data_IF_479490564529
#
_entry.id   IF_479490564529
#
_cell.length_a   1.000
_cell.length_b   1.000
_cell.length_c   1.000
_cell.angle_alpha   90.00
_cell.angle_beta   90.00
_cell.angle_gamma   90.00
#
_symmetry.space_group_name_H-M   'P 1'
#
loop_
_entity.id
_entity.type
_entity.pdbx_description
1 polymer ?
#
# COMPACT_ATOMS: atom_id res chain seq x y z
N UNK A 1 14.55 21.57 46.57
CA UNK A 1 14.93 20.76 45.06
C UNK A 1 14.30 21.03 44.06
N UNK A 2 15.09 21.94 43.35
CA UNK A 2 15.08 22.56 42.18
C UNK A 2 15.89 21.96 40.63
N UNK A 3 15.70 20.45 40.59
CA UNK A 3 16.19 19.20 40.05
C UNK A 3 14.72 18.66 39.07
N UNK A 4 13.04 18.73 39.40
CA UNK A 4 13.04 17.93 39.43
C UNK A 4 12.04 18.16 37.62
N UNK A 5 12.23 19.66 37.09
CA UNK A 5 11.21 19.89 36.34
C UNK A 5 12.19 19.56 34.63
N UNK A 6 13.64 19.68 34.36
CA UNK A 6 14.65 19.88 33.49
C UNK A 6 14.77 17.89 33.15
N UNK A 7 14.72 17.02 33.97
CA UNK A 7 14.47 15.48 33.78
C UNK A 7 12.90 15.28 32.89
N UNK A 8 12.10 15.72 33.19
CA UNK A 8 10.41 15.29 32.50
C UNK A 8 10.56 15.78 31.15
N UNK A 9 11.39 16.82 31.29
CA UNK A 9 11.45 17.59 29.74
C UNK A 9 11.94 16.23 28.71
N UNK A 10 13.32 16.23 29.07
CA UNK A 10 14.16 15.42 27.74
C UNK A 10 13.63 14.16 27.92
N UNK A 11 13.24 13.02 28.90
CA UNK A 11 12.15 11.92 28.94
C UNK A 11 11.36 12.10 28.08
N UNK A 12 10.62 13.18 27.69
CA UNK A 12 9.70 13.89 26.83
C UNK A 12 9.27 13.78 25.39
N UNK A 13 11.25 13.96 25.13
CA UNK A 13 12.20 14.41 23.55
C UNK A 13 12.42 13.13 23.07
N UNK A 14 13.01 12.50 24.39
CA UNK A 14 13.16 10.85 24.12
C UNK A 14 12.32 10.16 23.44
N UNK A 15 11.01 10.24 23.91
CA UNK A 15 9.69 9.97 23.92
C UNK A 15 9.33 9.95 22.34
N UNK A 16 9.58 11.24 22.10
CA UNK A 16 8.85 11.96 20.44
C UNK A 16 9.60 11.33 19.58
N UNK A 17 11.52 11.23 19.67
CA UNK A 17 12.39 10.60 18.70
C UNK A 17 11.80 9.30 18.43
N UNK A 18 11.77 8.67 19.59
CA UNK A 18 11.71 7.30 19.48
C UNK A 18 9.62 7.21 18.39
N UNK A 19 9.19 7.98 18.72
CA UNK A 19 7.93 7.79 18.30
C UNK A 19 7.60 8.08 17.10
N UNK A 20 8.57 9.38 16.34
CA UNK A 20 8.75 9.42 15.65
C UNK A 20 9.77 8.50 14.39
N UNK A 21 10.93 7.36 15.16
CA UNK A 21 11.04 6.67 14.72
C UNK A 21 10.10 5.19 14.58
N UNK A 22 8.98 5.02 15.67
CA UNK A 22 8.21 4.17 14.80
C UNK A 22 7.00 4.64 13.96
N UNK A 23 7.03 6.13 13.56
CA UNK A 23 5.94 6.37 12.35
C UNK A 23 6.74 6.13 11.26
N UNK A 24 7.79 6.32 11.33
CA UNK A 24 9.11 6.29 9.96
C UNK A 24 9.09 4.73 9.98
N UNK A 25 9.19 3.64 10.72
CA UNK A 25 9.28 2.47 10.67
C UNK A 25 7.94 2.14 10.33
N UNK A 26 6.91 2.57 10.86
CA UNK A 26 5.32 1.66 10.12
C UNK A 26 4.90 2.18 9.03
N UNK A 27 5.20 3.50 8.52
CA UNK A 27 5.03 4.06 7.49
C UNK A 27 6.04 3.29 6.15
N UNK A 28 7.24 2.84 6.25
CA UNK A 28 7.97 2.70 5.62
C UNK A 28 7.95 1.30 5.90
N UNK A 29 7.24 0.42 6.71
CA UNK A 29 6.92 -0.67 6.64
C UNK A 29 5.74 -1.28 5.56
N UNK A 30 4.73 0.10 5.72
CA UNK A 30 3.64 0.10 4.27
C UNK A 30 4.19 0.02 3.15
N UNK A 31 5.08 1.02 2.88
CA UNK A 31 5.32 1.89 1.77
C UNK A 31 7.17 0.99 1.06
N UNK A 32 8.08 0.13 2.10
CA UNK A 32 9.09 0.15 1.06
C UNK A 32 9.24 -1.36 1.55
N UNK A 33 8.46 -2.06 2.47
CA UNK A 33 8.54 -3.19 2.50
C UNK A 33 9.80 -3.74 3.58
N UNK A 34 10.47 -2.93 4.18
CA UNK A 34 12.09 -2.79 4.84
C UNK A 34 11.88 -3.21 5.79
N UNK A 35 12.23 -4.29 6.36
CA UNK A 35 12.02 -4.80 7.84
C UNK A 35 10.45 -5.87 8.06
N UNK A 36 10.43 -6.28 7.91
CA UNK A 36 9.70 -7.44 8.51
C UNK A 36 11.47 -8.30 8.15
N UNK A 37 12.08 -9.06 9.56
CA UNK A 37 12.38 -10.12 10.04
C UNK A 37 11.41 -10.97 9.17
N UNK A 38 12.21 -11.94 8.63
CA UNK A 38 11.24 -13.01 8.08
C UNK A 38 10.62 -13.53 8.68
N UNK A 39 9.89 -13.60 9.09
CA UNK A 39 8.45 -14.33 10.07
C UNK A 39 8.07 -15.27 8.90
N UNK A 40 8.56 -16.70 8.58
CA UNK A 40 8.26 -17.42 7.44
C UNK A 40 7.20 -17.19 6.81
N UNK A 41 7.08 -16.66 5.85
CA UNK A 41 5.68 -16.39 5.22
C UNK A 41 5.31 -15.39 4.85
N UNK A 42 6.09 -14.23 5.53
CA UNK A 42 4.89 -12.82 4.80
C UNK A 42 5.83 -11.88 3.90
N UNK A 43 6.15 -12.02 2.84
CA UNK A 43 6.58 -10.78 2.06
C UNK A 43 5.57 -9.44 1.87
N UNK A 44 5.88 -8.46 1.63
CA UNK A 44 4.92 -7.73 1.45
C UNK A 44 5.68 -6.76 -0.02
N UNK A 45 4.30 -7.16 -0.86
CA UNK A 45 4.43 -5.81 -2.10
C UNK A 45 4.63 -4.18 -1.84
N UNK A 46 5.79 -4.37 -2.83
CA UNK A 46 6.11 -2.47 -3.40
C UNK A 46 5.53 -1.95 -4.06
N UNK A 47 4.42 -0.86 -3.79
CA UNK A 47 3.36 -0.14 -3.73
C UNK A 47 3.85 1.41 -3.90
N UNK A 48 4.01 1.93 -5.82
CA UNK A 48 4.50 2.95 -5.90
C UNK A 48 3.31 3.65 -7.26
N UNK A 49 2.09 4.60 -6.48
CA UNK A 49 1.43 5.06 -7.54
C UNK A 49 1.12 6.72 -7.47
N UNK A 50 2.18 7.52 -6.97
CA UNK A 50 2.17 9.07 -6.82
C UNK A 50 1.23 9.56 -6.48
N UNK A 51 0.36 8.85 -4.95
CA UNK A 51 -0.76 9.42 -4.58
C UNK A 51 -0.44 10.12 -3.42
N UNK A 52 -0.32 10.74 -2.70
CA UNK A 52 -0.74 10.79 -0.95
C UNK A 52 -1.45 10.14 -0.32
N UNK A 53 -0.86 9.65 0.79
CA UNK A 53 -1.40 8.49 1.35
C UNK A 53 -0.76 8.50 3.16
N UNK A 54 -1.90 9.29 3.69
CA UNK A 54 -1.33 9.36 4.93
C UNK A 54 -2.96 9.74 6.16
N UNK A 55 -3.38 9.48 7.48
CA UNK A 55 -4.34 9.90 7.94
C UNK A 55 -3.81 11.21 8.92
N UNK A 56 -4.58 12.55 7.87
CA UNK A 56 -3.86 13.43 8.19
C UNK A 56 -4.79 13.89 9.79
N UNK A 57 -4.04 14.54 10.49
CA UNK A 57 -4.26 14.96 11.91
C UNK A 57 -5.59 15.94 12.13
N UNK A 58 -6.05 16.66 11.21
CA UNK A 58 -7.33 17.10 11.16
C UNK A 58 -8.21 16.34 10.68
N UNK A 59 -7.74 15.16 10.39
CA UNK A 59 -9.51 13.86 10.74
C UNK A 59 -9.33 13.07 11.59
N UNK A 60 -8.50 12.93 11.81
CA UNK A 60 -7.91 11.77 13.08
C UNK A 60 -6.67 13.10 14.52
N UNK A 61 -7.23 14.02 15.41
CA UNK A 61 -6.44 14.53 15.83
C UNK A 61 -5.49 14.00 17.04
N UNK A 62 -5.96 13.21 17.67
CA UNK A 62 -5.11 12.50 18.71
C UNK A 62 -3.96 11.36 17.98
N UNK A 63 -2.57 11.61 18.20
CA UNK A 63 -1.89 10.89 17.91
C UNK A 63 -1.84 9.07 18.09
N UNK A 64 -2.04 9.27 19.13
CA UNK A 64 -2.05 7.58 19.75
C UNK A 64 -3.21 7.10 19.32
N UNK A 65 -4.01 7.39 18.66
CA UNK A 65 -5.32 7.13 18.31
C UNK A 65 -4.87 6.76 16.38
N UNK A 66 -4.28 7.67 16.19
CA UNK A 66 -3.96 7.46 14.53
C UNK A 66 -2.57 6.41 14.51
N UNK A 67 -1.95 6.22 15.27
CA UNK A 67 -0.85 4.92 15.37
C UNK A 67 -1.66 3.90 15.53
N UNK A 68 -2.95 3.35 16.27
CA UNK A 68 -3.34 2.71 16.09
C UNK A 68 -4.32 2.15 15.23
N UNK A 69 -4.97 3.28 14.08
CA UNK A 69 -5.49 2.90 13.04
C UNK A 69 -4.44 2.77 11.73
N UNK A 70 -2.85 2.90 12.13
CA UNK A 70 -1.55 2.70 11.18
C UNK A 70 -1.66 0.98 11.29
N UNK A 71 -1.84 1.14 12.54
CA UNK A 71 -0.93 -0.62 12.84
C UNK A 71 -2.07 -1.70 12.58
N UNK A 72 -3.76 -1.41 12.88
CA UNK A 72 -4.51 -2.19 12.57
C UNK A 72 -4.63 -2.04 10.83
N UNK A 73 -4.84 -1.13 9.89
CA UNK A 73 -4.18 -1.25 8.64
C UNK A 73 -3.51 -2.00 8.23
N UNK A 74 -2.30 -1.97 8.83
CA UNK A 74 -0.91 -3.21 8.41
C UNK A 74 -1.45 -5.08 8.66
N UNK A 75 -2.50 -5.06 9.34
CA UNK A 75 -2.49 -6.27 9.59
C UNK A 75 -3.95 -6.68 9.36
N UNK A 76 -4.61 -6.14 8.02
CA UNK A 76 -5.54 -6.51 7.27
C UNK A 76 -5.50 -7.36 6.79
N UNK A 77 -6.26 -8.60 5.76
CA UNK A 77 -5.96 -9.41 5.38
C UNK A 77 -6.59 -9.79 4.30
N UNK A 78 -7.84 -8.83 4.03
CA UNK A 78 -9.08 -9.43 3.11
C UNK A 78 -9.78 -8.15 2.76
N UNK A 79 -10.61 -7.70 1.66
CA UNK A 79 -11.11 -7.14 1.27
C UNK A 79 -12.55 -6.37 2.00
N UNK A 80 -13.09 -7.58 2.78
CA UNK A 80 -14.06 -6.97 3.81
C UNK A 80 -13.28 -6.65 4.91
N UNK A 81 -12.61 -6.95 5.58
CA UNK A 81 -11.82 -6.01 6.53
C UNK A 81 -11.30 -4.53 6.35
N UNK A 82 -10.85 -4.69 5.22
CA UNK A 82 -10.82 -3.13 4.55
C UNK A 82 -11.86 -2.38 4.40
N UNK A 83 -13.13 -2.88 4.01
CA UNK A 83 -14.28 -1.74 4.07
C UNK A 83 -14.84 -1.78 4.96
N UNK A 84 -14.68 -2.59 6.33
CA UNK A 84 -15.08 -2.58 7.49
C UNK A 84 -14.41 -1.64 8.21
N UNK A 85 -13.42 -1.90 8.38
CA UNK A 85 -12.78 -0.44 8.80
C UNK A 85 -12.78 1.07 8.01
N UNK A 86 -12.68 0.74 6.86
CA UNK A 86 -13.58 2.56 6.24
C UNK A 86 -14.92 2.44 6.56
N UNK A 87 -15.81 1.48 6.78
CA UNK A 87 -16.94 2.21 7.19
C UNK A 87 -17.31 2.21 9.16
N UNK A 88 -15.95 1.76 9.85
CA UNK A 88 -15.21 2.26 11.02
C UNK A 88 -14.99 3.60 10.86
N UNK A 89 -14.07 3.81 10.01
CA UNK A 89 -13.57 5.49 9.78
C UNK A 89 -14.52 6.50 10.14
N UNK A 90 -15.66 6.07 9.07
CA UNK A 90 -16.20 6.89 8.72
C UNK A 90 -17.59 7.05 9.72
N UNK A 91 -18.11 6.05 10.19
CA UNK A 91 -18.90 6.09 11.86
C UNK A 91 -17.96 6.89 12.75
N UNK A 92 -16.48 6.89 12.97
CA UNK A 92 -15.64 7.72 14.37
C UNK A 92 -15.68 9.01 14.09
N UNK A 93 -15.21 9.29 12.88
CA UNK A 93 -14.49 10.70 12.28
C UNK A 93 -15.24 11.35 11.28
N UNK A 94 -16.22 10.85 10.78
CA UNK A 94 -17.06 11.60 9.67
C UNK A 94 -16.41 11.04 7.98
N UNK A 95 -16.90 12.18 7.13
CA UNK A 95 -16.04 12.01 5.76
C UNK A 95 -14.58 11.23 5.74
N UNK A 96 -14.05 10.54 5.20
CA UNK A 96 -12.55 10.30 5.00
C UNK A 96 -12.33 10.85 4.02
N UNK A 97 -11.43 12.04 4.48
CA UNK A 97 -10.03 12.90 3.20
C UNK A 97 -9.83 11.72 2.18
N UNK A 98 -9.36 12.78 0.85
CA UNK A 98 -8.66 12.14 0.08
C UNK A 98 -7.42 10.80 0.18
N UNK A 99 -6.69 11.81 0.95
CA UNK A 99 -5.74 10.40 1.21
C UNK A 99 -5.72 9.60 2.16
N UNK A 100 -7.00 9.29 3.26
CA UNK A 100 -7.47 8.49 3.46
C UNK A 100 -8.23 7.57 2.62
N UNK A 101 -8.80 7.69 2.00
CA UNK A 101 -9.27 6.89 0.86
C UNK A 101 -8.64 6.52 -0.14
N UNK A 102 -7.32 7.01 0.06
CA UNK A 102 -6.17 6.67 -0.87
C UNK A 102 -5.19 5.45 -0.14
N UNK A 103 -5.60 5.57 1.15
CA UNK A 103 -4.38 4.69 1.36
C UNK A 103 -5.31 3.20 1.87
N UNK A 104 -6.74 3.67 2.04
CA UNK A 104 -7.35 2.46 2.01
C UNK A 104 -7.06 1.57 0.86
N UNK A 105 -7.42 2.46 -0.67
CA UNK A 105 -6.98 1.73 -1.94
C UNK A 105 -5.90 0.80 -1.64
N UNK A 106 -5.08 1.75 -1.18
CA UNK A 106 -3.36 1.28 -1.37
C UNK A 106 -3.36 -0.20 -0.31
N UNK A 107 -4.20 -0.39 0.57
CA UNK A 107 -3.89 -1.58 1.45
C UNK A 107 -4.78 -2.63 0.25
N UNK A 108 -6.47 -2.06 -0.44
CA UNK A 108 -6.27 -3.00 -1.19
C UNK A 108 -5.61 -3.75 -2.16
N UNK A 109 -4.79 -2.38 -2.53
CA UNK A 109 -4.24 -2.96 -3.90
C UNK A 109 -2.82 -3.90 -3.65
N UNK A 110 -2.16 -4.09 -2.15
CA UNK A 110 -1.88 -4.89 -1.37
C UNK A 110 -1.98 -6.03 -1.19
N UNK A 111 -3.19 -6.68 -0.60
CA UNK A 111 -4.02 -7.91 -0.64
C UNK A 111 -3.75 -8.22 -2.10
N UNK A 112 -4.50 -7.53 -3.25
CA UNK A 112 -4.40 -8.16 -4.56
C UNK A 112 -3.05 -8.39 -5.01
N UNK A 113 -2.27 -7.30 -4.94
CA UNK A 113 -0.53 -7.85 -5.16
C UNK A 113 -0.14 -9.50 -4.86
N UNK A 114 -0.49 -10.04 -3.29
CA UNK A 114 -0.17 -10.70 -2.76
C UNK A 114 -0.92 -12.02 -3.73
N UNK A 115 -2.01 -12.23 -3.43
CA UNK A 115 -3.00 -12.60 -4.65
C UNK A 115 -2.58 -13.29 -5.89
N UNK A 116 -2.02 -12.04 -6.44
CA UNK A 116 -1.56 -12.08 -7.71
C UNK A 116 0.15 -12.43 -8.08
N UNK A 117 0.71 -12.88 -7.13
CA UNK A 117 2.18 -12.98 -6.83
C UNK A 117 2.81 -11.81 -7.34
N UNK A 118 2.66 -10.65 -7.18
CA UNK A 118 3.00 -9.77 -7.45
C UNK A 118 4.44 -9.18 -6.78
N UNK A 119 5.43 -8.93 -6.65
CA UNK A 119 6.57 -8.81 -6.08
C UNK A 119 6.37 -6.96 -5.69
N UNK A 120 6.16 -5.94 -6.91
CA UNK A 120 6.30 -5.07 -6.67
C UNK A 120 4.92 -4.50 -7.88
N UNK A 121 4.96 -3.05 -8.05
CA UNK A 121 3.93 -2.43 -8.60
C UNK A 121 4.39 -0.76 -8.61
N UNK A 122 4.51 -0.27 -10.00
CA UNK A 122 4.91 1.22 -10.40
C UNK A 122 3.81 1.85 -11.47
N UNK A 123 2.45 2.28 -10.65
CA UNK A 123 1.69 2.80 -11.32
C UNK A 123 1.87 4.43 -11.40
N UNK A 124 2.28 4.62 -12.77
CA UNK A 124 2.21 6.26 -13.04
C UNK A 124 1.34 6.90 -14.22
N UNK A 125 1.34 8.30 -15.08
CA UNK A 125 0.67 9.03 -15.83
C UNK A 125 0.66 7.65 -16.65
N UNK A 126 1.65 7.43 -17.52
CA UNK A 126 1.49 6.16 -18.62
C UNK A 126 1.54 4.98 -18.31
N UNK A 127 0.40 4.23 -17.62
CA UNK A 127 0.01 3.03 -16.90
C UNK A 127 1.06 2.87 -15.75
N UNK A 128 1.65 1.29 -16.08
CA UNK A 128 1.81 0.65 -14.46
C UNK A 128 3.09 -0.55 -14.93
N UNK A 129 4.23 -1.02 -14.29
CA UNK A 129 5.13 -1.69 -14.41
C UNK A 129 4.88 -2.34 -13.15
N UNK A 130 4.71 -4.18 -13.66
CA UNK A 130 4.89 -4.45 -12.28
C UNK A 130 5.81 -5.91 -12.45
N UNK A 131 6.38 -6.14 -11.43
CA UNK A 131 7.57 -7.19 -11.31
C UNK A 131 6.68 -8.56 -10.29
N UNK A 132 6.91 -9.45 -10.67
CA UNK A 132 6.06 -10.58 -10.46
C UNK A 132 7.55 -11.38 -9.29
N UNK A 133 7.36 -11.77 -8.40
CA UNK A 133 7.65 -12.60 -7.16
C UNK A 133 8.18 -13.96 -7.75
N UNK A 134 10.15 -13.88 -7.38
CA UNK A 134 10.15 -15.22 -8.19
C UNK A 134 10.31 -14.95 -9.51
N UNK A 135 9.85 -13.85 -10.42
CA UNK A 135 10.18 -13.79 -11.56
C UNK A 135 8.96 -15.42 -12.46
N UNK A 136 7.97 -14.94 -11.71
CA UNK A 136 6.97 -16.87 -11.98
C UNK A 136 5.38 -15.60 -12.04
N UNK A 137 4.81 -15.69 -12.63
CA UNK A 137 3.44 -15.69 -12.25
C UNK A 137 2.61 -17.14 -12.34
N UNK A 138 1.36 -17.49 -11.46
CA UNK A 138 0.78 -18.54 -11.23
C UNK A 138 0.39 -19.41 -12.53
N UNK A 139 -0.12 -18.79 -13.74
CA UNK A 139 -0.80 -19.11 -14.51
C UNK A 139 0.12 -18.54 -15.96
N UNK A 140 0.91 -18.80 -16.65
CA UNK A 140 1.63 -17.79 -18.06
C UNK A 140 0.76 -18.42 -19.22
N UNK A 141 0.03 -19.51 -19.52
CA UNK A 141 -0.62 -19.43 -20.40
C UNK A 141 -1.73 -17.87 -20.77
N UNK A 142 -2.16 -18.14 -19.44
CA UNK A 142 -3.61 -17.15 -19.51
C UNK A 142 -3.12 -15.75 -19.28
N UNK A 143 -1.81 -15.39 -18.37
CA UNK A 143 -1.11 -14.23 -18.85
C UNK A 143 -0.42 -13.75 -20.26
N UNK A 144 0.15 -14.82 -20.51
CA UNK A 144 0.08 -14.50 -22.43
C UNK A 144 -0.83 -14.42 -23.67
N UNK A 145 -1.88 -14.93 -23.00
CA UNK A 145 -2.73 -15.02 -23.81
C UNK A 145 -3.65 -13.61 -23.56
N UNK A 146 -3.56 -12.87 -22.24
CA UNK A 146 -4.19 -12.21 -21.85
C UNK A 146 -3.31 -10.99 -22.86
N UNK A 147 -2.17 -10.77 -22.52
CA UNK A 147 -1.28 -9.98 -23.14
C UNK A 147 -1.32 -9.61 -24.50
N UNK A 148 -1.19 -10.71 -25.25
CA UNK A 148 -1.45 -10.88 -26.64
C UNK A 148 -2.92 -10.11 -26.92
N UNK A 149 -4.23 -10.34 -26.43
CA UNK A 149 -4.92 -9.56 -26.09
C UNK A 149 -5.29 -7.98 -25.83
N UNK A 150 -4.23 -7.46 -25.38
CA UNK A 150 -4.01 -6.09 -25.49
C UNK A 150 -3.11 -5.47 -26.31
N UNK A 151 -2.65 -6.05 -27.53
CA UNK A 151 -1.73 -5.58 -28.44
C UNK A 151 -0.69 -4.74 -27.79
N UNK A 152 -0.75 -3.79 -28.75
CA UNK A 152 0.72 -2.66 -28.26
C UNK A 152 0.33 -2.19 -26.95
N UNK A 153 -0.23 -2.59 -26.06
CA UNK A 153 -0.69 -1.62 -24.97
C UNK A 153 -0.21 -2.97 -23.76
N UNK A 154 0.20 -3.75 -23.79
CA UNK A 154 0.84 -4.42 -22.94
C UNK A 154 1.99 -5.55 -23.43
N UNK A 155 3.02 -5.33 -22.31
CA UNK A 155 4.50 -6.39 -22.88
C UNK A 155 5.16 -6.90 -21.94
N UNK A 156 5.34 -8.08 -21.69
CA UNK A 156 6.27 -8.64 -20.74
C UNK A 156 7.81 -8.56 -21.24
N UNK A 157 8.80 -7.96 -20.44
CA UNK A 157 10.01 -7.73 -20.60
C UNK A 157 10.95 -8.79 -21.06
N UNK A 158 11.88 -8.70 -21.04
CA UNK A 158 12.79 -9.73 -20.91
C UNK A 158 14.02 -10.40 -19.28
N UNK A 159 13.26 -9.32 -18.64
CA UNK A 159 13.31 -9.01 -17.03
C UNK A 159 12.07 -9.74 -16.36
N UNK A 160 11.51 -10.06 -16.89
CA UNK A 160 10.03 -10.33 -15.98
C UNK A 160 9.25 -9.43 -15.53
N UNK A 161 9.23 -7.98 -16.20
CA UNK A 161 8.31 -7.04 -15.76
C UNK A 161 7.64 -7.15 -16.93
N UNK A 162 6.33 -6.76 -16.32
CA UNK A 162 5.20 -6.90 -16.82
C UNK A 162 4.49 -5.20 -17.29
N UNK A 163 4.73 -4.65 -18.53
CA UNK A 163 4.45 -2.53 -18.47
C UNK A 163 3.08 -3.00 -19.52
N UNK A 164 2.04 -2.28 -18.82
CA UNK A 164 1.01 -2.00 -19.37
C UNK A 164 1.14 -0.27 -19.43
N UNK A 165 0.80 -0.20 -20.82
CA UNK A 165 0.51 1.34 -21.43
C UNK A 165 -0.93 1.86 -21.19
N UNK A 166 -1.01 2.83 -20.93
CA UNK A 166 -2.11 3.77 -20.23
C UNK A 166 -2.13 4.72 -20.04
N UNK A 167 -3.06 5.47 -20.26
CA UNK A 167 -3.29 7.46 -19.90
C UNK A 167 -3.79 7.48 -18.74
N UNK A 168 -3.38 7.79 -17.37
CA UNK A 168 -3.84 8.29 -16.08
C UNK A 168 -3.12 9.12 -15.28
N UNK A 169 -3.49 10.02 -15.89
CA UNK A 169 -3.09 11.61 -15.54
C UNK A 169 -3.16 11.72 -14.37
N UNK A 170 -4.26 12.06 -13.74
CA UNK A 170 -4.69 12.09 -12.43
C UNK A 170 -4.50 10.81 -10.98
N UNK A 171 -4.10 11.04 -10.36
CA UNK A 171 -4.02 10.45 -8.77
C UNK A 171 -4.89 9.05 -9.01
N UNK A 172 -5.80 9.46 -8.99
CA UNK A 172 -7.38 8.75 -8.94
C UNK A 172 -7.64 7.73 -9.75
N UNK A 173 -7.27 7.80 -11.48
CA UNK A 173 -7.01 7.24 -12.05
C UNK A 173 -5.88 5.58 -12.12
N UNK A 174 -4.57 6.38 -11.93
CA UNK A 174 -3.46 5.79 -11.52
C UNK A 174 -4.25 4.50 -10.26
N UNK A 175 -4.85 5.24 -9.28
CA UNK A 175 -4.99 4.03 -8.02
C UNK A 175 -6.27 3.32 -8.88
N UNK A 176 -6.84 3.85 -9.44
CA UNK A 176 -8.85 2.42 -10.12
C UNK A 176 -7.81 2.13 -11.04
N UNK A 177 -6.96 2.66 -12.11
CA UNK A 177 -6.27 1.46 -12.87
C UNK A 177 -5.83 0.65 -12.58
N UNK A 178 -4.29 0.72 -11.14
CA UNK A 178 -3.56 -0.28 -11.20
C UNK A 178 -4.74 -1.26 -9.95
N UNK A 179 -5.73 -0.72 -9.10
CA UNK A 179 -6.44 -1.74 -9.07
C UNK A 179 -7.15 -2.86 -9.66
N UNK A 180 -8.10 -2.32 -10.90
CA UNK A 180 -8.54 -2.93 -11.82
C UNK A 180 -7.32 -3.68 -12.45
N UNK A 181 -6.17 -3.73 -12.42
CA UNK A 181 -5.31 -4.46 -13.05
C UNK A 181 -4.76 -5.93 -12.11
N UNK A 182 -4.81 -5.27 -10.82
CA UNK A 182 -4.27 -6.22 -10.25
C UNK A 182 -5.73 -6.95 -10.25
N UNK A 183 -6.79 -6.91 -9.85
CA UNK A 183 -8.01 -7.65 -9.92
C UNK A 183 -7.86 -8.75 -11.05
N UNK A 184 -7.38 -7.86 -12.15
CA UNK A 184 -7.60 -8.81 -13.71
C UNK A 184 -6.33 -9.82 -12.91
N UNK A 185 -5.11 -9.67 -12.84
CA UNK A 185 -4.30 -11.05 -12.59
C UNK A 185 -4.50 -11.45 -11.58
N UNK A 186 -5.37 -11.27 -10.56
CA UNK A 186 -6.02 -12.18 -9.73
C UNK A 186 -6.46 -13.16 -9.93
N UNK A 187 -7.62 -12.76 -10.97
CA UNK A 187 -8.51 -13.66 -11.63
C UNK A 187 -7.69 -14.43 -13.09
N UNK A 188 -6.26 -14.04 -13.61
CA UNK A 188 -5.86 -14.88 -14.00
C UNK A 188 -4.82 -15.85 -13.84
N UNK A 189 -4.69 -16.01 -12.06
CA UNK A 189 -3.71 -16.76 -11.56
C UNK A 189 -4.70 -17.76 -11.07
N UNK A 190 -5.77 -17.32 -10.89
CA UNK A 190 -6.43 -18.47 -10.90
C UNK A 190 -7.09 -19.63 -11.46
#
# INVERSE_FOLDING_TARGET
>A
NLLGDEQSGHIKEVGYELYQQMIEEAVAKLRTGEDAMEVEGQWSPQINVGTSVLIPENYVEDLQVRLGLYRRLADLHDQQAVDGFGAELHDRFGKAPDEVRHLLEIVSIKLLCRAANVESVDGGPKGAVMKFRGDAFPNPPALIQWITGQGTHAKLRPDMKLVIMRNWDRPEDRLKGTRQLMQTLVKLAG
#
